data_IF_349001690795
#
_entry.id   IF_349001690795
#
_cell.length_a   1.000
_cell.length_b   1.000
_cell.length_c   1.000
_cell.angle_alpha   90.00
_cell.angle_beta   90.00
_cell.angle_gamma   90.00
#
_symmetry.space_group_name_H-M   'P 1'
#
loop_
_entity.id
_entity.type
_entity.pdbx_description
1 polymer ?
#
# COMPACT_ATOMS: atom_id res chain seq x y z
N UNK A 1 -9.76 -17.29 1.71
CA UNK A 1 -9.13 -15.43 1.26
C UNK A 1 -7.85 -15.85 0.08
N UNK A 2 -8.20 -16.73 -1.07
CA UNK A 2 -6.88 -16.84 -2.44
C UNK A 2 -7.50 -16.02 -3.27
N UNK A 3 -8.25 -15.10 -3.45
CA UNK A 3 -8.62 -14.73 -4.48
C UNK A 3 -7.86 -13.12 -5.27
N UNK A 4 -7.11 -12.31 -4.55
CA UNK A 4 -6.03 -11.34 -5.21
C UNK A 4 -4.74 -11.11 -4.49
N UNK A 5 -3.78 -11.89 -5.19
CA UNK A 5 -2.87 -11.37 -5.88
C UNK A 5 -2.81 -10.52 -6.95
N UNK A 6 -1.99 -9.51 -6.99
CA UNK A 6 -1.75 -8.96 -8.21
C UNK A 6 -1.88 -9.48 -10.01
N UNK A 7 -1.62 -10.78 -9.64
CA UNK A 7 -1.89 -11.26 -10.80
C UNK A 7 -2.67 -12.73 -10.65
N UNK A 8 -2.74 -13.68 -12.03
CA UNK A 8 -3.54 -14.74 -12.12
C UNK A 8 -3.45 -15.80 -10.90
N UNK A 9 -4.84 -16.02 -10.14
CA UNK A 9 -4.43 -16.92 -9.01
C UNK A 9 -4.18 -18.29 -9.45
N UNK A 10 -2.54 -18.24 -9.28
CA UNK A 10 -2.18 -19.74 -9.07
C UNK A 10 -2.45 -20.74 -8.63
N UNK A 11 -2.38 -21.96 -8.43
CA UNK A 11 -1.79 -23.16 -7.15
C UNK A 11 -0.83 -22.97 -6.24
N UNK A 12 0.23 -22.00 -7.13
CA UNK A 12 1.26 -21.92 -6.04
C UNK A 12 1.12 -21.06 -4.89
N UNK A 13 1.77 -21.42 -3.95
CA UNK A 13 1.55 -20.52 -2.61
C UNK A 13 2.02 -19.19 -2.98
N UNK A 14 1.36 -18.46 -2.16
CA UNK A 14 1.41 -16.97 -2.55
C UNK A 14 2.73 -16.32 -2.05
N UNK A 15 3.61 -15.97 -2.95
CA UNK A 15 5.36 -15.88 -2.72
C UNK A 15 5.13 -14.44 -1.30
N UNK A 16 6.41 -15.12 -0.72
CA UNK A 16 6.39 -14.69 0.40
C UNK A 16 7.05 -12.77 -0.39
N UNK A 17 6.47 -11.52 0.52
CA UNK A 17 6.77 -10.35 0.37
C UNK A 17 6.72 -9.09 1.12
N UNK A 18 8.51 -8.44 1.24
CA UNK A 18 8.26 -7.37 2.06
C UNK A 18 7.36 -6.57 2.65
N UNK A 19 6.67 -6.09 2.32
CA UNK A 19 5.62 -5.32 1.89
C UNK A 19 5.98 -3.73 2.84
N UNK A 20 7.31 -3.84 2.01
CA UNK A 20 8.28 -2.32 2.51
C UNK A 20 7.11 -0.88 2.92
N UNK A 21 6.26 -0.89 1.77
CA UNK A 21 5.53 0.63 1.99
C UNK A 21 4.64 0.47 3.30
N UNK A 22 3.92 -0.58 3.30
CA UNK A 22 3.30 -0.46 4.44
C UNK A 22 3.85 -0.44 5.70
N UNK A 23 5.30 -1.46 5.94
CA UNK A 23 6.03 -0.99 6.81
C UNK A 23 6.33 0.52 7.37
N UNK A 24 6.91 0.95 6.17
CA UNK A 24 7.30 2.68 6.34
C UNK A 24 5.79 3.26 6.78
N UNK A 25 4.93 3.30 6.42
CA UNK A 25 3.03 3.92 6.51
C UNK A 25 3.31 3.87 8.01
N UNK A 26 3.03 2.83 8.93
CA UNK A 26 3.34 2.19 10.11
C UNK A 26 4.40 2.95 10.91
N UNK A 27 5.74 2.96 10.67
CA UNK A 27 6.48 3.39 11.07
C UNK A 27 6.48 5.23 11.25
N UNK A 28 6.23 5.70 10.10
CA UNK A 28 5.91 7.08 9.40
C UNK A 28 4.86 7.61 10.92
N UNK A 29 3.70 6.79 10.86
CA UNK A 29 2.77 7.15 11.93
C UNK A 29 2.84 6.94 13.46
N UNK A 30 3.83 6.08 13.83
CA UNK A 30 4.83 5.34 14.84
C UNK A 30 5.34 6.94 15.40
N UNK A 31 6.41 7.54 14.38
CA UNK A 31 7.43 8.43 14.60
C UNK A 31 6.87 9.80 14.78
N UNK A 32 5.91 9.93 14.30
CA UNK A 32 4.97 11.20 13.90
C UNK A 32 3.64 11.59 15.07
N UNK A 33 3.77 10.16 16.29
CA UNK A 33 2.04 10.09 17.11
C UNK A 33 0.92 10.16 16.32
N UNK A 34 0.56 9.95 15.27
CA UNK A 34 -0.75 10.10 14.74
C UNK A 34 -0.86 8.28 15.15
N UNK A 35 -2.20 8.46 15.44
CA UNK A 35 -3.39 7.41 15.47
C UNK A 35 -4.02 7.65 13.90
N UNK A 36 -4.43 6.76 13.56
CA UNK A 36 -4.58 6.32 12.10
C UNK A 36 -6.42 7.17 11.98
N UNK A 37 -6.68 5.91 13.59
CA UNK A 37 -7.62 6.07 13.16
C UNK A 37 -8.84 7.24 14.08
N UNK A 38 -8.20 8.22 14.46
CA UNK A 38 -8.93 9.44 15.02
C UNK A 38 -9.35 10.81 13.78
N UNK A 39 -8.86 10.07 12.49
CA UNK A 39 -9.03 10.94 11.38
C UNK A 39 -9.64 9.96 10.11
N UNK A 40 -10.52 8.98 10.81
CA UNK A 40 -11.36 7.80 10.30
C UNK A 40 -12.77 8.42 9.62
N UNK A 41 -13.38 9.50 10.29
CA UNK A 41 -14.65 10.28 9.96
C UNK A 41 -14.43 11.02 8.59
N UNK A 42 -13.46 11.45 8.22
CA UNK A 42 -13.69 11.99 6.94
C UNK A 42 -12.71 10.95 5.65
N UNK A 43 -11.99 10.22 6.12
CA UNK A 43 -11.55 9.49 5.18
C UNK A 43 -11.83 8.98 4.16
N UNK A 44 -11.46 8.65 2.88
CA UNK A 44 -11.74 7.90 1.91
C UNK A 44 -11.82 6.46 1.71
N UNK A 45 -12.90 6.32 1.18
CA UNK A 45 -13.09 4.20 1.09
C UNK A 45 -11.62 3.97 1.07
N UNK A 46 -10.62 3.95 0.27
CA UNK A 46 -9.34 3.69 -0.14
C UNK A 46 -8.38 3.71 0.86
N UNK A 47 -8.43 4.95 1.64
CA UNK A 47 -7.68 5.31 2.79
C UNK A 47 -8.20 4.25 4.05
N UNK A 48 -9.05 3.81 3.77
CA UNK A 48 -9.67 2.72 4.65
C UNK A 48 -9.41 1.67 4.58
N UNK A 49 -9.44 0.97 3.55
CA UNK A 49 -8.91 -0.32 2.85
C UNK A 49 -7.51 -0.03 2.90
N UNK A 50 -6.39 0.67 2.69
CA UNK A 50 -4.98 0.87 3.00
C UNK A 50 -4.99 0.74 4.83
N UNK A 51 -5.40 1.30 5.66
CA UNK A 51 -5.65 1.21 7.03
C UNK A 51 -5.91 -0.95 7.40
N UNK A 52 -7.12 -1.03 6.98
CA UNK A 52 -7.39 -2.57 6.63
C UNK A 52 -6.55 -3.56 6.65
N UNK A 53 -5.87 -3.28 5.37
CA UNK A 53 -4.23 -4.02 5.05
C UNK A 53 -3.66 -4.11 5.84
N UNK A 54 -3.00 -3.08 6.45
CA UNK A 54 -1.60 -2.62 7.27
C UNK A 54 -2.28 -3.11 8.62
N UNK A 55 -3.24 -3.43 9.25
CA UNK A 55 -3.84 -3.80 10.70
C UNK A 55 -3.87 -4.91 10.24
N UNK A 56 -4.29 -5.63 9.12
CA UNK A 56 -4.24 -7.17 8.52
C UNK A 56 -3.03 -8.25 8.88
N UNK A 57 -2.16 -7.34 8.50
CA UNK A 57 -0.24 -7.54 8.43
C UNK A 57 -0.17 -7.34 9.62
N UNK A 58 -0.62 -6.39 10.69
CA UNK A 58 0.15 -6.47 11.72
C UNK A 58 -0.62 -6.84 13.48
N UNK A 59 -1.56 -7.22 12.77
CA UNK A 59 -2.55 -8.23 13.61
C UNK A 59 -2.12 -10.48 13.43
N UNK A 60 -1.56 -10.25 12.69
CA UNK A 60 -1.01 -11.51 12.10
C UNK A 60 0.24 -11.87 12.57
N UNK A 61 0.63 -12.12 13.65
CA UNK A 61 1.88 -11.73 14.13
C UNK A 61 3.17 -13.61 12.91
N UNK A 62 2.23 -14.03 12.59
CA UNK A 62 3.04 -15.23 11.58
C UNK A 62 3.10 -14.50 10.05
N UNK A 63 2.54 -13.90 9.57
CA UNK A 63 2.31 -12.97 8.32
C UNK A 63 3.46 -11.91 8.41
N UNK A 64 3.83 -11.12 10.12
CA UNK A 64 4.59 -10.02 10.07
C UNK A 64 5.92 -10.29 10.19
N UNK A 65 5.89 -11.72 10.87
CA UNK A 65 7.59 -12.40 10.90
C UNK A 65 7.84 -12.78 9.69
N UNK A 66 7.12 -13.39 8.71
CA UNK A 66 7.24 -13.87 7.69
C UNK A 66 7.98 -12.70 6.49
N UNK A 67 7.16 -11.49 6.54
CA UNK A 67 7.28 -10.34 6.72
C UNK A 67 8.93 -9.56 6.55
N UNK A 68 8.87 -9.39 7.72
CA UNK A 68 10.12 -9.32 8.56
C UNK A 68 11.35 -9.98 8.04
N UNK A 69 11.38 -11.01 8.03
CA UNK A 69 12.12 -11.97 7.41
C UNK A 69 12.64 -11.67 6.12
N UNK A 70 11.63 -11.83 4.95
CA UNK A 70 11.71 -11.25 3.87
C UNK A 70 12.33 -9.78 3.97
N UNK A 71 12.24 -8.83 4.27
CA UNK A 71 12.49 -7.63 4.50
C UNK A 71 14.18 -7.76 4.60
N UNK A 72 14.23 -8.85 5.49
CA UNK A 72 15.68 -8.50 6.09
C UNK A 72 17.01 -9.53 4.79
N UNK A 73 16.24 -10.83 5.02
CA UNK A 73 17.10 -11.62 4.25
C UNK A 73 16.93 -11.82 2.11
N UNK A 74 15.97 -11.53 2.37
CA UNK A 74 15.71 -11.44 0.41
C UNK A 74 15.95 -10.57 0.32
N UNK A 75 17.01 -11.27 -0.70
CA UNK A 75 17.45 -10.08 -1.77
C UNK A 75 17.05 -9.97 -2.99
N UNK A 76 15.79 -10.30 -3.72
CA UNK A 76 14.87 -9.88 -4.68
C UNK A 76 14.43 -8.63 -4.79
N UNK A 77 14.22 -7.79 -4.12
CA UNK A 77 13.22 -6.64 -3.70
C UNK A 77 13.94 -5.77 -3.87
N UNK A 78 14.96 -5.94 -3.09
CA UNK A 78 16.33 -4.64 -3.01
C UNK A 78 16.75 -3.87 -3.81
N UNK A 79 16.33 -4.22 -5.23
CA UNK A 79 16.26 -2.91 -6.41
C UNK A 79 15.13 -1.81 -5.92
N UNK A 80 13.66 -2.69 -6.39
CA UNK A 80 12.96 -2.02 -6.29
C UNK A 80 12.13 -0.70 -4.77
N UNK A 81 12.93 -1.67 -3.71
CA UNK A 81 12.67 -1.30 -2.67
C UNK A 81 13.79 0.07 -2.36
N UNK A 82 14.86 0.34 -3.07
CA UNK A 82 15.76 1.05 -2.95
C UNK A 82 15.53 1.71 -4.03
N UNK A 83 14.59 2.08 -5.43
CA UNK A 83 14.06 3.03 -6.14
C UNK A 83 12.31 3.46 -5.00
N UNK A 84 11.80 2.84 -4.23
CA UNK A 84 11.00 3.02 -3.02
C UNK A 84 11.59 4.05 -2.50
N UNK A 85 12.68 4.33 -1.90
CA UNK A 85 13.38 4.65 -1.07
C UNK A 85 13.94 6.48 -1.71
N UNK A 86 14.65 6.06 -2.58
CA UNK A 86 14.45 7.62 -3.96
C UNK A 86 13.85 8.45 -3.92
N UNK A 87 12.08 7.58 -4.26
CA UNK A 87 10.91 8.38 -4.62
C UNK A 87 10.49 8.97 -3.52
N UNK A 88 10.62 7.97 -2.58
CA UNK A 88 9.58 8.83 -1.05
C UNK A 88 10.62 10.26 -0.54
N UNK A 89 12.20 9.83 -0.84
CA UNK A 89 12.90 10.95 -0.49
C UNK A 89 12.81 12.07 -1.64
N UNK A 90 12.63 12.27 -2.61
CA UNK A 90 12.39 13.22 -3.99
C UNK A 90 11.20 14.00 -3.44
N UNK A 91 10.15 13.23 -3.27
CA UNK A 91 8.79 13.86 -2.32
C UNK A 91 9.10 14.36 -1.16
N UNK A 92 9.81 13.93 -0.32
CA UNK A 92 10.22 14.82 0.83
C UNK A 92 11.02 16.50 0.69
N UNK A 93 11.98 15.97 -0.08
CA UNK A 93 12.83 16.72 -0.62
C UNK A 93 11.88 18.41 -1.10
N UNK A 94 11.15 17.94 -2.07
CA UNK A 94 9.91 19.09 -2.65
C UNK A 94 9.58 19.78 -2.00
N UNK A 95 8.97 19.16 -0.59
CA UNK A 95 7.90 19.63 0.31
C UNK A 95 9.28 20.32 1.06
N UNK A 96 10.09 20.01 1.49
CA UNK A 96 10.81 20.42 2.98
C UNK A 96 11.43 22.34 2.21
N UNK A 97 11.82 21.75 0.76
CA UNK A 97 12.16 23.30 0.24
C UNK A 97 11.16 23.95 -0.25
N UNK A 98 10.13 23.69 -0.02
CA UNK A 98 8.60 24.50 -0.83
C UNK A 98 9.09 24.83 -2.48
N UNK A 99 9.18 23.62 -2.73
CA UNK A 99 9.41 23.53 -4.39
C UNK A 99 8.36 23.33 -4.80
N UNK A 100 6.60 24.17 -4.99
CA UNK A 100 5.78 24.09 -5.28
C UNK A 100 5.29 23.11 -6.75
N UNK A 101 6.64 23.89 -7.32
CA UNK A 101 6.46 23.93 -9.34
C UNK A 101 7.18 22.34 -9.86
N UNK A 102 7.98 22.23 -8.69
CA UNK A 102 8.65 20.84 -9.25
C UNK A 102 7.63 19.64 -8.29
N UNK A 103 6.98 19.40 -7.38
CA UNK A 103 5.87 19.46 -6.56
C UNK A 103 4.85 18.75 -7.34
N UNK A 104 4.18 19.87 -8.52
CA UNK A 104 3.41 19.74 -9.12
C UNK A 104 3.56 19.21 -10.66
N UNK A 105 4.84 19.48 -10.93
CA UNK A 105 5.03 18.36 -12.05
C UNK A 105 5.54 17.02 -12.69
N UNK A 106 6.01 16.78 -11.12
CA UNK A 106 5.94 15.42 -10.68
C UNK A 106 5.27 14.67 -10.35
N UNK A 107 4.20 15.39 -10.14
CA UNK A 107 2.32 14.97 -9.77
C UNK A 107 1.87 14.67 -10.77
N UNK A 108 1.24 15.39 -11.72
CA UNK A 108 0.77 15.41 -13.30
C UNK A 108 1.43 14.78 -14.13
N UNK A 109 3.24 14.59 -14.14
CA UNK A 109 3.76 13.22 -15.09
C UNK A 109 3.10 11.87 -14.33
N UNK A 110 3.05 11.84 -12.94
CA UNK A 110 2.60 10.43 -12.59
C UNK A 110 1.51 10.18 -12.66
N UNK A 111 0.40 11.36 -12.52
CA UNK A 111 -1.43 10.83 -13.13
C UNK A 111 -1.05 10.38 -14.17
N UNK A 112 -0.42 11.66 -15.50
CA UNK A 112 -0.71 11.28 -16.62
C UNK A 112 0.04 9.82 -17.08
N UNK A 113 1.38 9.29 -16.57
CA UNK A 113 1.52 7.73 -16.50
C UNK A 113 0.24 6.42 -16.79
N UNK A 114 -0.21 7.03 -15.25
CA UNK A 114 -1.55 6.09 -14.81
C UNK A 114 -2.76 6.39 -15.56
N UNK A 115 -3.29 7.58 -15.96
CA UNK A 115 -4.32 8.08 -16.85
C UNK A 115 -5.09 6.69 -17.46
N UNK A 116 -4.03 6.18 -18.70
CA UNK A 116 -4.75 5.08 -19.44
C UNK A 116 -5.39 3.99 -18.67
N UNK A 117 -4.78 3.75 -17.37
CA UNK A 117 -5.44 2.64 -16.54
C UNK A 117 -6.77 2.77 -15.63
N UNK A 118 -6.92 3.87 -15.74
CA UNK A 118 -7.64 4.44 -14.39
C UNK A 118 -9.15 4.19 -14.66
N UNK A 119 -9.56 3.41 -15.95
CA UNK A 119 -10.84 2.92 -16.38
C UNK A 119 -10.94 1.19 -15.88
N UNK A 120 -9.79 0.74 -16.26
CA UNK A 120 -9.45 -0.63 -15.25
C UNK A 120 -9.58 -0.62 -14.62
N UNK A 121 -8.55 0.06 -13.53
CA UNK A 121 -8.27 0.39 -11.89
C UNK A 121 -9.92 0.90 -11.00
N UNK A 122 -10.67 1.17 -12.07
CA UNK A 122 -11.97 1.55 -11.39
C UNK A 122 -12.50 0.48 -11.46
N UNK A 123 -12.84 -0.48 -12.76
CA UNK A 123 -13.64 -1.51 -12.44
C UNK A 123 -13.19 -2.75 -11.60
N UNK A 124 -11.52 -3.14 -11.57
CA UNK A 124 -11.07 -3.70 -10.54
C UNK A 124 -11.15 -3.27 -8.91
N UNK A 125 -11.34 -1.81 -8.52
CA UNK A 125 -11.43 -1.40 -7.09
C UNK A 125 -12.66 -1.89 -6.96
N UNK A 126 -13.85 -1.84 -7.54
CA UNK A 126 -15.31 -2.19 -7.53
C UNK A 126 -15.81 -3.32 -7.20
N UNK A 127 -15.12 -4.40 -7.83
CA UNK A 127 -15.18 -5.74 -8.14
C UNK A 127 -14.39 -6.45 -6.80
N UNK A 128 -13.35 -5.89 -6.05
CA UNK A 128 -12.53 -5.80 -5.02
C UNK A 128 -13.51 -5.74 -3.51
N UNK A 129 -14.15 -4.11 -4.15
CA UNK A 129 -15.07 -3.81 -2.65
C UNK A 129 -16.41 -4.68 -2.46
N UNK A 130 -17.09 -4.75 -3.52
CA UNK A 130 -17.93 -5.81 -3.56
C UNK A 130 -17.75 -7.21 -2.69
N UNK A 131 -16.90 -7.86 -3.51
CA UNK A 131 -16.13 -9.30 -2.51
C UNK A 131 -15.99 -9.17 -1.10
N UNK A 132 -15.56 -7.83 -0.78
CA UNK A 132 -15.18 -7.93 0.21
C UNK A 132 -16.28 -7.59 1.59
N UNK A 133 -17.20 -6.26 0.94
CA UNK A 133 -18.79 -6.27 1.64
C UNK A 133 -19.44 -8.04 1.74
N UNK A 134 -19.34 -8.50 0.12
CA UNK A 134 -19.73 -10.15 0.47
C UNK A 134 -19.29 -10.95 1.36
N UNK A 135 -17.95 -10.76 1.89
CA UNK A 135 -17.17 -11.50 2.90
C UNK A 135 -17.42 -11.46 4.33
N UNK A 136 -17.69 -10.33 4.47
CA UNK A 136 -18.34 -9.90 5.78
C UNK A 136 -20.00 -10.36 6.25
N UNK A 137 -20.44 -10.33 5.23
CA UNK A 137 -22.11 -10.67 5.29
C UNK A 137 -22.22 -12.26 5.09
N UNK A 138 -21.32 -12.70 4.97
CA UNK A 138 -20.98 -14.52 4.83
C UNK A 138 -20.49 -15.24 6.08
N UNK A 139 -19.97 -14.09 7.01
CA UNK A 139 -19.30 -14.52 8.08
C UNK A 139 -19.81 -14.11 9.69
N UNK A 140 -21.45 -13.61 9.63
CA UNK A 140 -21.76 -13.14 10.63
C UNK A 140 -22.95 -14.64 10.52
#
# INVERSE_FOLDING_TARGET
>A
MSSFSLGKPTDAPPRPNNHLSLLAMVDCWAALGIVPYDHMICSTPLFRLRLGVTEHLFLNTALLDETLKTAVEDKMYRSDDLEFTFAARGWAECVSLGHFETWEQRFVSTQEFFQPRFAEAKVVGDQMMKKVLESYEGNG
#
